data_IF_283919648996
#
_entry.id   IF_283919648996
#
_cell.length_a   1.000
_cell.length_b   1.000
_cell.length_c   1.000
_cell.angle_alpha   90.00
_cell.angle_beta   90.00
_cell.angle_gamma   90.00
#
_symmetry.space_group_name_H-M   'P 1'
#
loop_
_entity.id
_entity.type
_entity.pdbx_description
1 polymer ?
#
# COMPACT_ATOMS: atom_id res chain seq x y z
N UNK A 1 -8.20 -12.86 10.19
CA UNK A 1 -7.81 -12.33 8.96
C UNK A 1 -7.40 -10.94 8.50
N UNK A 2 -6.08 -10.49 9.09
CA UNK A 2 -5.80 -8.94 8.59
C UNK A 2 -4.58 -8.56 8.54
N UNK A 3 -3.68 -9.30 7.84
CA UNK A 3 -2.99 -8.65 6.94
C UNK A 3 -2.89 -9.32 5.49
N UNK A 4 -2.84 -8.32 4.07
CA UNK A 4 -3.57 -7.88 3.18
C UNK A 4 -2.27 -8.92 1.98
N UNK A 5 -1.93 -9.79 2.78
CA UNK A 5 -1.00 -10.70 1.93
C UNK A 5 -1.62 -12.08 1.81
N UNK A 6 -2.95 -12.05 3.05
CA UNK A 6 -3.16 -13.23 2.81
C UNK A 6 -4.57 -13.32 1.56
N UNK A 7 -4.73 -14.29 0.87
CA UNK A 7 -5.66 -14.30 0.18
C UNK A 7 -7.32 -13.91 0.54
N UNK A 8 -7.60 -14.69 1.71
CA UNK A 8 -8.91 -14.10 1.81
C UNK A 8 -9.13 -12.46 2.45
N UNK A 9 -7.83 -11.63 2.34
CA UNK A 9 -8.22 -10.45 3.06
C UNK A 9 -8.78 -9.84 1.58
N UNK A 10 -9.67 -8.51 2.02
CA UNK A 10 -10.33 -7.58 1.11
C UNK A 10 -9.17 -6.98 -0.03
N UNK A 11 -8.52 -6.08 1.00
CA UNK A 11 -7.54 -5.82 -0.03
C UNK A 11 -6.47 -6.76 -0.91
N UNK A 12 -6.11 -7.96 -0.66
CA UNK A 12 -5.29 -8.85 -0.97
C UNK A 12 -4.92 -8.51 -2.32
N UNK A 13 -6.22 -8.14 -3.32
CA UNK A 13 -5.97 -8.05 -4.68
C UNK A 13 -5.40 -7.05 -5.11
N UNK A 14 -5.54 -5.88 -4.35
CA UNK A 14 -4.79 -4.36 -4.83
C UNK A 14 -3.25 -5.11 -4.08
N UNK A 15 -3.00 -5.24 -3.20
CA UNK A 15 -1.78 -5.44 -2.78
C UNK A 15 -1.19 -6.36 -3.55
N UNK A 16 -1.40 -7.25 -4.10
CA UNK A 16 -0.75 -8.38 -5.61
C UNK A 16 -0.41 -7.49 -6.74
N UNK A 17 -1.40 -6.54 -6.89
CA UNK A 17 -1.20 -5.56 -8.17
C UNK A 17 0.26 -4.83 -7.98
N UNK A 18 0.08 -3.74 -7.00
CA UNK A 18 1.17 -2.74 -6.12
C UNK A 18 2.48 -3.98 -6.51
N UNK A 19 2.57 -5.07 -5.62
CA UNK A 19 3.69 -6.09 -5.58
C UNK A 19 4.49 -6.38 -6.72
N UNK A 20 3.74 -6.37 -7.47
CA UNK A 20 3.85 -6.81 -9.33
C UNK A 20 4.31 -5.49 -9.61
N UNK A 21 3.80 -4.17 -9.27
CA UNK A 21 5.02 -3.31 -10.16
C UNK A 21 5.71 -2.97 -9.39
N UNK A 22 6.09 -2.58 -8.18
CA UNK A 22 7.47 -2.76 -7.45
C UNK A 22 8.69 -4.12 -7.77
N UNK A 23 7.85 -5.13 -8.47
CA UNK A 23 8.82 -6.20 -8.49
C UNK A 23 9.05 -5.50 -9.78
N UNK A 24 8.39 -5.35 -10.87
CA UNK A 24 9.11 -4.93 -12.00
C UNK A 24 10.00 -3.69 -12.37
N UNK A 25 10.01 -2.86 -11.54
CA UNK A 25 10.74 -1.65 -11.09
C UNK A 25 11.88 -2.73 -10.46
N UNK A 26 11.90 -3.35 -9.36
CA UNK A 26 13.16 -3.69 -9.18
C UNK A 26 13.91 -5.05 -10.49
N UNK A 27 12.82 -5.76 -11.24
CA UNK A 27 13.53 -6.03 -12.21
C UNK A 27 14.16 -5.48 -13.43
N UNK A 28 13.63 -3.75 -13.63
CA UNK A 28 14.10 -3.26 -14.29
C UNK A 28 15.71 -2.58 -14.07
N UNK A 29 15.93 -2.58 -12.50
CA UNK A 29 17.43 -2.17 -11.78
C UNK A 29 18.20 -3.28 -11.68
N UNK A 30 18.15 -4.54 -12.21
CA UNK A 30 18.29 -6.03 -11.97
C UNK A 30 18.36 -6.06 -10.52
N UNK A 31 17.62 -5.88 -9.48
CA UNK A 31 17.65 -6.50 -8.30
C UNK A 31 16.35 -7.36 -8.09
N UNK A 32 16.49 -8.04 -7.29
CA UNK A 32 15.73 -9.52 -6.77
C UNK A 32 15.28 -8.81 -5.80
N UNK A 33 13.88 -8.65 -5.80
CA UNK A 33 12.86 -8.29 -4.47
C UNK A 33 13.40 -9.00 -3.63
N UNK A 34 13.22 -7.41 -2.32
CA UNK A 34 13.98 -7.42 -0.86
C UNK A 34 12.88 -7.41 0.06
N UNK A 35 13.01 -6.92 1.04
CA UNK A 35 12.71 -6.40 2.52
C UNK A 35 12.38 -4.72 2.15
N UNK A 36 13.05 -4.01 1.30
CA UNK A 36 12.81 -2.68 1.05
C UNK A 36 11.76 -2.60 -0.18
N UNK A 37 11.90 -3.73 -0.77
CA UNK A 37 10.54 -4.22 -1.85
C UNK A 37 9.14 -3.98 -1.08
N UNK A 38 8.96 -5.11 0.05
CA UNK A 38 8.49 -5.50 0.73
C UNK A 38 7.85 -3.85 1.40
N UNK A 39 8.95 -3.22 1.92
CA UNK A 39 8.06 -2.25 2.70
C UNK A 39 7.81 -1.50 1.83
N UNK A 40 8.19 -0.94 0.86
CA UNK A 40 7.82 0.06 -0.54
C UNK A 40 6.18 -0.50 -0.90
N UNK A 41 6.01 -1.91 -1.32
CA UNK A 41 4.60 -2.23 -1.50
C UNK A 41 3.86 -1.87 -0.14
N UNK A 42 4.35 -2.60 1.05
CA UNK A 42 3.13 -2.17 1.86
C UNK A 42 2.73 -0.63 2.17
N UNK A 43 3.77 0.05 2.29
CA UNK A 43 3.42 1.60 2.00
C UNK A 43 2.60 2.14 1.14
N UNK A 44 2.69 1.40 0.02
CA UNK A 44 1.55 2.15 -1.59
C UNK A 44 0.27 1.26 -1.71
N UNK A 45 -0.01 0.79 -0.33
CA UNK A 45 -1.23 0.17 -0.07
C UNK A 45 -2.14 1.61 0.44
N UNK A 46 -1.94 1.64 1.80
CA UNK A 46 -2.91 2.56 2.09
C UNK A 46 -2.78 4.24 1.46
N UNK A 47 -1.61 4.63 0.32
CA UNK A 47 -1.49 5.54 -0.33
C UNK A 47 -2.49 5.53 -1.29
N UNK A 48 -2.63 4.40 -2.36
CA UNK A 48 -3.73 4.14 -2.97
C UNK A 48 -4.99 4.61 -2.37
N UNK A 49 -5.31 3.67 -1.28
CA UNK A 49 -6.63 4.00 -0.76
C UNK A 49 -6.95 5.42 -0.27
N UNK A 50 -5.97 6.20 0.26
CA UNK A 50 -6.06 7.95 0.51
C UNK A 50 -6.11 8.27 -0.71
N UNK A 51 -5.61 7.81 -1.71
CA UNK A 51 -5.75 8.42 -2.97
C UNK A 51 -7.21 8.13 -3.74
N UNK A 52 -8.27 7.19 -3.37
CA UNK A 52 -9.35 7.11 -4.04
C UNK A 52 -9.48 5.80 -4.93
N UNK A 53 -7.89 6.10 -4.66
CA UNK A 53 -7.87 3.97 -6.04
C UNK A 53 -8.44 2.87 -5.48
N UNK A 54 -9.47 2.25 -6.56
CA UNK A 54 -9.90 0.71 -6.06
C UNK A 54 -9.04 -0.27 -6.65
N UNK A 55 -8.11 0.17 -7.23
CA UNK A 55 -6.92 -0.74 -8.02
C UNK A 55 -5.97 -0.06 -8.56
N UNK A 56 -4.77 -0.67 -8.39
CA UNK A 56 -3.43 -0.14 -9.00
C UNK A 56 -2.81 -0.82 -10.39
N UNK A 57 -2.87 -0.40 -11.80
CA UNK A 57 -2.74 -0.91 -12.54
C UNK A 57 -1.12 -0.79 -13.17
N UNK A 58 -0.53 0.70 -12.03
CA UNK A 58 1.22 1.23 -12.73
C UNK A 58 1.41 1.49 -10.88
N UNK A 59 2.75 0.70 -11.02
CA UNK A 59 3.76 1.39 -10.00
C UNK A 59 5.15 1.76 -10.88
N UNK A 60 5.17 3.27 -11.10
CA UNK A 60 6.32 4.00 -11.34
C UNK A 60 7.02 5.28 -10.62
N UNK A 61 8.40 5.41 -11.20
CA UNK A 61 9.24 6.14 -10.03
C UNK A 61 9.08 7.65 -10.77
N UNK A 62 9.19 8.54 -10.02
CA UNK A 62 9.75 9.99 -10.74
C UNK A 62 11.12 10.10 -11.69
N UNK A 63 11.15 10.46 -13.21
CA UNK A 63 12.16 10.56 -13.64
C UNK A 63 12.96 11.91 -13.12
N UNK A 64 13.98 12.07 -13.38
CA UNK A 64 14.86 13.36 -12.97
C UNK A 64 14.33 14.79 -13.61
N UNK A 65 14.05 15.74 -13.93
CA UNK A 65 13.50 17.12 -14.36
C UNK A 65 14.34 18.18 -13.54
N UNK A 66 14.21 19.30 -14.52
CA UNK A 66 14.42 20.82 -14.54
C UNK A 66 14.13 21.43 -13.72
N UNK A 67 13.14 20.48 -12.46
CA UNK A 67 12.50 21.36 -11.24
C UNK A 67 12.93 21.00 -10.20
N UNK A 68 14.07 20.04 -10.26
CA UNK A 68 14.58 19.63 -9.22
C UNK A 68 14.41 18.24 -8.56
N UNK A 69 13.71 17.65 -9.17
CA UNK A 69 13.34 16.54 -8.82
C UNK A 69 13.97 15.41 -8.87
N UNK A 70 14.71 14.74 -8.38
CA UNK A 70 15.44 13.35 -8.90
C UNK A 70 14.94 12.04 -9.52
N UNK A 71 15.76 11.28 -9.91
CA UNK A 71 14.81 10.02 -10.30
C UNK A 71 14.93 8.77 -9.27
N UNK A 72 13.76 8.45 -9.08
CA UNK A 72 13.40 7.08 -7.54
C UNK A 72 12.90 8.55 -7.12
N UNK A 73 13.21 10.06 -6.67
CA UNK A 73 12.81 10.55 -5.22
C UNK A 73 11.19 10.53 -4.87
N UNK A 74 10.06 10.07 -5.83
CA UNK A 74 9.13 9.89 -5.67
C UNK A 74 8.55 8.69 -6.44
N UNK A 75 7.52 7.86 -6.07
CA UNK A 75 6.89 6.83 -6.03
C UNK A 75 5.21 7.03 -6.34
N UNK A 76 5.12 6.63 -7.39
CA UNK A 76 3.38 6.33 -7.79
C UNK A 76 2.61 5.46 -7.82
N UNK A 77 1.47 5.64 -7.36
CA UNK A 77 0.43 4.46 -8.10
C UNK A 77 -0.96 5.15 -8.36
N UNK A 78 -1.05 4.40 -9.99
CA UNK A 78 -1.89 4.80 -11.10
C UNK A 78 -3.20 3.89 -11.05
N UNK A 79 -3.99 4.37 -11.41
CA UNK A 79 -5.27 3.38 -12.00
C UNK A 79 -5.80 4.03 -13.31
N UNK A 80 -6.11 3.41 -14.26
CA UNK A 80 -5.91 3.78 -15.76
C UNK A 80 -5.00 3.48 -16.80
N UNK A 81 -4.45 4.07 -17.98
CA UNK A 81 -3.45 4.29 -18.58
C UNK A 81 -3.01 5.78 -17.94
N UNK A 82 -1.58 5.77 -18.00
CA UNK A 82 -1.18 7.12 -17.88
C UNK A 82 -0.99 8.01 -18.66
N UNK A 83 -1.09 7.84 -19.94
CA UNK A 83 -1.48 9.02 -21.45
C UNK A 83 -3.07 8.93 -21.25
N UNK A 84 -3.64 8.49 -20.23
CA UNK A 84 -5.01 8.84 -20.08
C UNK A 84 -5.31 10.16 -19.38
N UNK A 85 -5.93 11.64 -19.73
CA UNK A 85 -5.55 12.64 -18.42
C UNK A 85 -7.26 12.54 -17.51
N UNK A 86 -7.91 10.96 -17.24
CA UNK A 86 -8.70 10.62 -16.31
C UNK A 86 -8.19 9.25 -15.51
N UNK A 87 -6.93 9.29 -15.80
CA UNK A 87 -6.55 8.67 -14.53
C UNK A 87 -5.86 9.02 -13.29
N UNK A 88 -6.20 8.10 -12.58
CA UNK A 88 -6.15 8.37 -11.21
C UNK A 88 -4.83 7.99 -10.31
N UNK A 89 -4.07 8.95 -9.76
CA UNK A 89 -2.90 8.68 -9.17
C UNK A 89 -2.74 9.10 -7.71
N UNK A 90 -1.90 8.60 -6.82
CA UNK A 90 -1.48 9.15 -5.65
C UNK A 90 0.14 8.77 -5.48
N UNK A 91 0.65 9.50 -5.23
CA UNK A 91 2.25 9.59 -4.49
C UNK A 91 2.88 9.79 -3.26
N UNK A 92 3.79 9.66 -3.49
CA UNK A 92 4.48 9.58 -2.09
C UNK A 92 6.35 9.88 -2.22
N UNK A 93 7.33 10.31 -1.25
CA UNK A 93 8.63 10.05 -1.20
C UNK A 93 8.82 8.85 -1.35
N UNK A 94 9.95 8.33 -1.82
CA UNK A 94 10.49 6.21 -1.73
C UNK A 94 10.92 6.80 -0.06
N UNK A 95 12.11 7.45 0.27
CA UNK A 95 12.48 7.59 1.64
C UNK A 95 11.39 7.53 2.39
N UNK A 96 10.48 8.27 2.56
CA UNK A 96 8.81 7.63 2.98
C UNK A 96 8.46 6.28 3.46
N UNK A 97 8.42 5.77 1.96
CA UNK A 97 7.83 4.17 2.06
C UNK A 97 9.10 3.67 2.71
N UNK A 98 10.21 3.50 2.11
CA UNK A 98 11.52 2.79 2.94
C UNK A 98 11.44 2.70 4.53
N UNK A 99 11.53 3.74 4.71
CA UNK A 99 11.35 4.04 6.64
C UNK A 99 10.13 3.56 6.94
N UNK A 100 9.33 3.37 6.49
CA UNK A 100 8.00 2.82 7.13
C UNK A 100 7.63 1.48 7.00
N UNK A 101 7.51 1.06 8.40
CA UNK A 101 7.91 -0.80 8.75
C UNK A 101 6.39 -0.77 8.05
N UNK A 102 6.66 -2.29 7.32
CA UNK A 102 5.11 -3.02 6.76
C UNK A 102 4.00 -2.84 7.63
N UNK A 103 4.40 -3.26 8.87
CA UNK A 103 3.13 -3.55 9.97
C UNK A 103 2.62 -2.36 9.83
N UNK A 104 2.94 -1.24 10.40
CA UNK A 104 2.68 0.10 10.65
C UNK A 104 1.35 0.85 9.35
N UNK A 105 2.49 0.01 7.78
CA UNK A 105 1.23 0.49 6.44
C UNK A 105 0.25 -0.45 6.25
N UNK A 106 0.25 -1.76 7.06
CA UNK A 106 -1.08 -2.46 7.20
C UNK A 106 -2.14 -1.74 8.03
N UNK A 107 -1.56 -1.31 9.04
CA UNK A 107 -2.20 -1.06 10.11
C UNK A 107 -3.10 0.43 9.76
N UNK A 108 -2.42 1.15 8.96
CA UNK A 108 -3.14 2.51 8.20
C UNK A 108 -3.70 2.16 7.06
N UNK A 109 -3.65 0.76 6.15
CA UNK A 109 -4.54 0.53 5.61
C UNK A 109 -5.74 -0.07 5.36
N UNK A 110 -5.93 -0.32 6.87
CA UNK A 110 -7.07 -1.11 7.87
C UNK A 110 -7.81 0.27 8.34
N UNK A 111 -7.25 0.94 8.80
CA UNK A 111 -8.11 2.21 9.17
C UNK A 111 -8.67 2.92 8.12
N UNK A 112 -8.13 3.08 6.69
CA UNK A 112 -8.90 3.31 5.70
C UNK A 112 -9.69 2.77 5.23
N UNK A 113 -9.82 1.30 5.57
CA UNK A 113 -10.89 0.13 5.07
C UNK A 113 -12.55 1.26 5.74
N UNK A 114 -13.22 1.01 4.74
CA UNK A 114 -14.42 1.72 5.91
C UNK A 114 -15.33 0.58 6.96
N UNK A 115 -16.01 1.14 7.77
CA UNK A 115 -16.61 0.66 8.49
C UNK A 115 -16.64 -0.93 7.92
N UNK A 116 -15.82 -2.10 7.63
CA UNK A 116 -16.39 -3.43 7.58
C UNK A 116 -15.72 -4.26 8.88
N UNK A 117 -17.03 -4.95 9.57
CA UNK A 117 -17.18 -5.73 10.75
C UNK A 117 -16.57 -5.41 12.33
N UNK A 118 -17.43 -5.79 13.29
CA UNK A 118 -17.43 -5.07 14.49
C UNK A 118 -16.32 -6.10 14.50
N UNK A 119 -15.45 -5.74 15.57
CA UNK A 119 -14.44 -6.63 16.86
C UNK A 119 -15.43 -7.17 17.81
N UNK A 120 -16.24 -8.66 17.17
CA UNK A 120 -16.38 -9.36 18.25
C UNK A 120 -15.70 -9.57 19.58
N UNK A 121 -15.94 -8.75 20.40
CA UNK A 121 -15.50 -8.62 21.61
C UNK A 121 -15.96 -9.99 22.43
N UNK A 122 -15.01 -11.10 22.64
CA UNK A 122 -15.25 -12.24 23.24
C UNK A 122 -15.87 -11.92 24.43
N UNK A 123 -17.49 -11.66 24.61
CA UNK A 123 -18.44 -11.65 25.82
C UNK A 123 -18.40 -12.80 27.14
N UNK A 124 -17.87 -12.20 27.84
CA UNK A 124 -18.22 -13.07 29.48
C UNK A 124 -17.23 -13.85 29.61
N UNK A 125 -15.78 -13.53 30.45
CA UNK A 125 -15.73 -14.08 31.60
C UNK A 125 -15.20 -13.41 32.88
N UNK A 126 -16.28 -12.36 34.08
CA UNK A 126 -15.82 -11.66 34.76
C UNK A 126 -17.26 -12.12 35.77
N UNK A 127 -17.37 -13.04 36.40
CA UNK A 127 -17.39 -12.80 38.21
C UNK A 127 -17.26 -11.79 38.46
N UNK A 128 -18.38 -11.38 38.91
CA UNK A 128 -18.52 -10.60 40.41
C UNK A 128 -19.80 -9.71 40.53
N UNK A 129 -20.56 -10.47 40.91
CA UNK A 129 -22.44 -9.99 41.41
C UNK A 129 -21.60 -10.73 43.04
N UNK A 130 -21.22 -9.96 43.53
CA UNK A 130 -21.48 -9.83 45.51
C UNK A 130 -22.16 -8.38 45.28
N UNK A 131 -23.41 -9.07 46.06
CA UNK A 131 -24.12 -7.86 46.59
C UNK A 131 -25.41 -8.59 46.60
#
# INVERSE_FOLDING_TARGET
MNDPRQTSHPDHPMYQQIERGVHAIDAAHGRTPDQTSARLTAALLPLAKEGGLSRVDHVLMSEANNRGVHGGENVFVVQGDPANPAHLRAHMKTEQALATPEEQSFERARQLAGPSEPVQQPERTQTQQLS
#
